data_IF_874420609883
#
_entry.id   IF_874420609883
#
_cell.length_a   1.000
_cell.length_b   1.000
_cell.length_c   1.000
_cell.angle_alpha   90.00
_cell.angle_beta   90.00
_cell.angle_gamma   90.00
#
_symmetry.space_group_name_H-M   'P 1'
#
loop_
_entity.id
_entity.type
_entity.pdbx_description
1 polymer ?
#
# COMPACT_ATOMS: atom_id res chain seq x y z
N UNK A 1 84.64 -22.14 34.36
CA UNK A 1 83.37 -22.59 33.61
C UNK A 1 82.50 -21.98 34.53
N UNK A 2 82.63 -20.45 34.66
CA UNK A 2 81.76 -19.77 35.55
C UNK A 2 81.45 -18.57 35.32
N UNK A 3 81.96 -18.01 34.08
CA UNK A 3 81.72 -16.89 33.18
C UNK A 3 80.67 -16.53 31.86
N UNK A 4 80.16 -18.19 31.43
CA UNK A 4 79.26 -18.23 30.39
C UNK A 4 77.83 -18.51 31.46
N UNK A 5 78.01 -19.00 32.90
CA UNK A 5 76.42 -18.75 32.98
C UNK A 5 75.72 -17.58 33.59
N UNK A 6 76.24 -16.07 33.94
CA UNK A 6 75.95 -14.88 33.72
C UNK A 6 75.50 -14.43 32.46
N UNK A 7 76.16 -14.52 31.55
CA UNK A 7 75.76 -14.12 29.78
C UNK A 7 74.26 -14.87 29.67
N UNK A 8 73.74 -16.00 30.06
CA UNK A 8 72.37 -16.67 29.65
C UNK A 8 71.44 -16.19 30.40
N UNK A 9 71.32 -15.76 31.91
CA UNK A 9 70.76 -15.03 32.39
C UNK A 9 70.11 -13.48 31.96
N UNK A 10 70.77 -12.72 31.68
CA UNK A 10 70.88 -11.48 31.11
C UNK A 10 69.96 -11.52 29.70
N UNK A 11 69.84 -12.25 28.70
CA UNK A 11 69.39 -12.26 26.98
C UNK A 11 67.83 -12.86 27.58
N UNK A 12 67.32 -14.06 29.07
CA UNK A 12 65.91 -13.95 29.53
C UNK A 12 64.98 -12.87 29.72
N UNK A 13 65.57 -11.59 29.72
CA UNK A 13 64.94 -11.00 30.95
C UNK A 13 64.19 -9.50 29.58
N UNK A 14 64.61 -9.36 28.22
CA UNK A 14 64.38 -8.53 27.18
C UNK A 14 62.83 -8.99 26.34
N UNK A 15 62.37 -10.12 26.79
CA UNK A 15 61.33 -10.36 25.90
C UNK A 15 59.72 -10.35 26.74
N UNK A 16 60.20 -9.62 27.84
CA UNK A 16 58.93 -9.20 28.31
C UNK A 16 58.32 -7.69 27.82
N UNK A 17 57.80 -7.65 26.34
CA UNK A 17 57.20 -6.60 26.10
C UNK A 17 55.87 -6.70 26.31
N UNK A 18 55.47 -5.54 27.36
CA UNK A 18 53.73 -5.28 27.97
C UNK A 18 52.75 -4.71 26.40
N UNK A 19 52.36 -6.09 26.21
CA UNK A 19 51.30 -5.85 25.45
C UNK A 19 50.23 -5.19 25.86
N UNK A 20 49.74 -4.06 25.29
CA UNK A 20 48.18 -2.63 26.08
C UNK A 20 47.30 -3.99 25.72
N UNK A 21 46.58 -4.01 26.87
CA UNK A 21 45.31 -4.93 26.69
C UNK A 21 44.07 -4.00 26.28
N UNK A 22 43.87 -4.64 24.84
CA UNK A 22 42.60 -3.63 24.37
C UNK A 22 41.23 -3.79 24.82
N UNK A 23 40.79 -3.27 26.08
CA UNK A 23 39.49 -3.12 26.72
C UNK A 23 38.76 -2.77 25.89
N UNK A 24 37.80 -3.86 24.74
CA UNK A 24 36.75 -3.65 24.28
C UNK A 24 36.87 -2.97 23.37
N UNK A 25 36.99 -3.51 22.02
CA UNK A 25 36.60 -2.62 20.53
C UNK A 25 34.88 -2.43 20.70
N UNK A 26 35.27 -1.66 21.39
CA UNK A 26 33.24 -1.27 20.68
C UNK A 26 33.26 -0.83 19.36
N UNK A 27 33.19 -2.43 18.29
CA UNK A 27 32.52 -1.69 17.15
C UNK A 27 31.10 -1.19 17.16
N UNK A 28 31.45 0.19 17.12
CA UNK A 28 30.07 0.94 16.55
C UNK A 28 29.59 1.05 15.33
N UNK A 29 30.18 0.51 14.37
CA UNK A 29 29.78 -0.19 13.34
C UNK A 29 29.17 -1.75 12.75
N UNK A 30 28.03 -1.82 13.22
CA UNK A 30 27.08 -2.73 12.62
C UNK A 30 25.70 -2.99 12.94
N UNK A 31 24.83 -1.27 12.63
CA UNK A 31 23.31 -1.21 13.17
C UNK A 31 23.38 -1.50 12.12
N UNK A 32 22.92 -2.99 11.20
CA UNK A 32 21.86 -3.19 9.91
C UNK A 32 20.71 -2.76 10.45
N UNK A 33 20.49 -1.53 9.43
CA UNK A 33 19.03 -0.95 9.54
C UNK A 33 18.97 -1.95 8.66
N UNK A 34 17.78 -2.92 8.70
CA UNK A 34 16.95 -4.76 8.23
C UNK A 34 15.90 -3.44 8.11
N UNK A 35 15.98 -2.90 6.56
CA UNK A 35 14.36 -2.66 5.93
C UNK A 35 13.83 -4.09 5.64
N UNK A 36 13.24 -4.95 5.86
CA UNK A 36 11.83 -5.60 5.92
C UNK A 36 11.57 -5.40 4.61
N UNK A 37 12.31 -6.68 3.56
CA UNK A 37 12.06 -6.64 2.08
C UNK A 37 10.21 -6.56 2.26
N UNK A 38 9.60 -5.96 1.29
CA UNK A 38 8.13 -5.62 0.89
C UNK A 38 8.10 -5.96 -0.41
N UNK A 39 7.23 -6.86 -0.69
CA UNK A 39 6.90 -7.68 -1.88
C UNK A 39 6.27 -5.92 -2.49
N UNK A 40 6.95 -5.37 -3.37
CA UNK A 40 6.45 -4.28 -4.38
C UNK A 40 5.57 -4.64 -5.31
N UNK A 41 4.20 -4.56 -4.81
CA UNK A 41 3.08 -4.93 -6.18
C UNK A 41 3.64 -4.09 -7.63
N UNK A 42 2.99 -4.38 -8.71
CA UNK A 42 3.09 -3.78 -9.70
C UNK A 42 2.70 -2.31 -9.50
N UNK A 43 3.94 -1.48 -9.81
CA UNK A 43 3.49 0.10 -9.92
C UNK A 43 2.37 1.01 -10.90
N UNK A 44 1.15 1.48 -10.32
CA UNK A 44 0.62 2.11 -10.83
C UNK A 44 1.06 2.82 -12.50
N UNK A 45 2.36 2.80 -12.72
CA UNK A 45 3.01 3.85 -13.87
C UNK A 45 2.66 2.38 -14.95
N UNK A 46 2.69 0.81 -14.76
CA UNK A 46 1.95 0.25 -15.32
C UNK A 46 1.04 0.63 -16.15
N UNK A 47 0.16 0.99 -15.57
CA UNK A 47 -1.40 1.10 -16.14
C UNK A 47 -1.80 2.14 -17.21
N UNK A 48 -1.13 1.56 -18.19
CA UNK A 48 -1.20 2.72 -19.45
C UNK A 48 -2.34 2.60 -20.35
N UNK A 49 -3.60 1.67 -20.10
CA UNK A 49 -4.63 1.22 -21.05
C UNK A 49 -5.60 1.89 -20.14
N UNK A 50 -6.66 2.19 -20.95
CA UNK A 50 -7.84 2.81 -20.46
C UNK A 50 -8.41 1.74 -20.72
N UNK A 51 -9.63 2.42 -19.64
CA UNK A 51 -11.00 0.68 -19.71
C UNK A 51 -11.89 1.72 -21.11
N UNK A 52 -12.57 0.81 -21.77
CA UNK A 52 -13.55 1.22 -21.98
C UNK A 52 -14.69 1.76 -21.07
N UNK A 53 -16.08 2.33 -21.26
CA UNK A 53 -17.38 2.57 -20.95
C UNK A 53 -18.19 1.62 -20.14
N UNK A 54 -17.78 -0.14 -21.57
CA UNK A 54 -19.08 -0.99 -20.55
C UNK A 54 -17.56 -1.88 -19.69
N UNK A 55 -16.26 -1.90 -20.10
CA UNK A 55 -15.84 -2.71 -18.85
C UNK A 55 -15.36 -1.53 -17.43
N UNK A 56 -15.48 -0.02 -17.76
CA UNK A 56 -15.65 0.51 -16.00
C UNK A 56 -17.04 0.53 -15.73
N UNK A 57 -18.13 0.27 -16.29
CA UNK A 57 -19.53 -0.30 -15.89
C UNK A 57 -19.52 -1.79 -15.41
N UNK A 58 -18.82 -2.99 -15.94
CA UNK A 58 -18.68 -4.08 -15.51
C UNK A 58 -18.12 -4.27 -14.51
N UNK A 59 -17.11 -3.69 -14.55
CA UNK A 59 -16.20 -3.63 -13.36
C UNK A 59 -16.73 -3.44 -11.72
N UNK A 60 -17.03 -1.60 -11.85
CA UNK A 60 -17.50 -1.00 -11.20
C UNK A 60 -18.48 -1.51 -10.32
N UNK A 61 -19.69 -2.13 -11.20
CA UNK A 61 -20.45 -3.03 -10.79
C UNK A 61 -20.47 -4.28 -9.78
N UNK A 62 -19.32 -4.84 -10.58
CA UNK A 62 -18.62 -6.04 -9.91
C UNK A 62 -18.02 -5.90 -8.64
N UNK A 63 -17.59 -4.06 -8.20
CA UNK A 63 -16.83 -4.02 -6.73
C UNK A 63 -17.52 -3.59 -6.53
N UNK A 64 -18.27 -2.70 -6.57
CA UNK A 64 -19.86 -2.70 -5.46
C UNK A 64 -20.86 -3.82 -5.10
N UNK A 65 -21.01 -4.80 -6.13
CA UNK A 65 -22.22 -5.82 -5.60
C UNK A 65 -21.61 -6.76 -5.87
N UNK A 66 -20.10 -7.14 -6.07
CA UNK A 66 -20.10 -8.82 -6.03
C UNK A 66 -20.49 -9.60 -6.82
N UNK A 67 -21.12 -8.99 -7.81
CA UNK A 67 -22.53 -9.66 -8.70
C UNK A 67 -21.64 -9.19 -9.81
N UNK A 68 -21.88 -9.74 -10.98
CA UNK A 68 -22.17 -9.51 -12.65
C UNK A 68 -23.16 -8.70 -12.79
N UNK A 69 -22.95 -7.32 -14.19
CA UNK A 69 -24.36 -6.89 -14.39
C UNK A 69 -24.80 -7.87 -15.15
N UNK A 70 -26.22 -7.85 -15.10
CA UNK A 70 -26.77 -8.46 -16.46
C UNK A 70 -26.67 -7.73 -17.69
N UNK A 71 -26.59 -8.40 -18.99
CA UNK A 71 -25.38 -7.92 -20.10
C UNK A 71 -26.87 -6.78 -21.10
N UNK A 72 -28.41 -6.72 -20.78
CA UNK A 72 -29.22 -6.08 -21.15
C UNK A 72 -29.12 -4.87 -20.38
N UNK A 73 -28.58 -4.74 -19.35
CA UNK A 73 -28.53 -3.75 -18.20
C UNK A 73 -27.35 -2.38 -18.80
N UNK A 74 -26.36 -3.72 -18.69
CA UNK A 74 -24.79 -3.37 -19.79
C UNK A 74 -24.93 -2.83 -20.72
N UNK A 75 -25.63 -2.96 -21.38
CA UNK A 75 -26.14 -2.42 -22.86
C UNK A 75 -26.67 -1.28 -22.99
N UNK A 76 -27.39 -0.81 -21.59
CA UNK A 76 -28.66 0.17 -21.62
C UNK A 76 -27.82 1.33 -21.09
N UNK A 77 -26.93 0.78 -20.12
CA UNK A 77 -26.15 2.31 -19.32
C UNK A 77 -25.25 2.19 -20.75
N UNK A 78 -24.69 1.62 -21.42
CA UNK A 78 -23.72 2.12 -22.52
C UNK A 78 -24.39 3.10 -23.22
N UNK A 79 -25.42 2.87 -24.14
CA UNK A 79 -26.13 3.72 -24.35
C UNK A 79 -26.51 5.06 -24.12
N UNK A 80 -26.76 4.85 -22.45
CA UNK A 80 -26.91 6.04 -21.97
C UNK A 80 -25.72 6.53 -21.91
N UNK A 81 -24.42 6.09 -21.41
CA UNK A 81 -23.19 6.95 -21.38
C UNK A 81 -22.76 7.75 -22.47
N UNK A 82 -23.25 6.84 -24.22
CA UNK A 82 -23.01 7.49 -25.75
C UNK A 82 -23.71 8.54 -26.08
N UNK A 83 -24.79 8.93 -25.03
CA UNK A 83 -26.20 10.02 -25.15
C UNK A 83 -25.25 11.27 -24.48
N UNK A 84 -24.44 11.10 -23.05
CA UNK A 84 -24.55 12.40 -22.25
C UNK A 84 -22.89 12.75 -23.09
N UNK A 85 -21.98 11.93 -23.66
CA UNK A 85 -20.71 12.40 -24.34
C UNK A 85 -19.88 12.65 -23.72
N UNK A 86 -19.84 13.57 -22.39
CA UNK A 86 -19.14 13.66 -21.40
C UNK A 86 -19.34 12.11 -20.16
N UNK A 87 -17.82 11.51 -20.60
CA UNK A 87 -17.49 9.80 -19.92
C UNK A 87 -17.21 10.61 -18.33
N UNK A 88 -16.68 11.50 -17.59
CA UNK A 88 -16.21 11.35 -16.42
C UNK A 88 -17.67 11.63 -15.77
N UNK A 89 -18.84 13.08 -15.93
CA UNK A 89 -20.42 12.85 -15.55
C UNK A 89 -21.00 11.98 -15.63
N UNK A 90 -20.60 11.13 -16.83
CA UNK A 90 -21.21 10.08 -17.08
C UNK A 90 -21.11 8.85 -15.72
N UNK A 91 -19.88 8.78 -15.96
CA UNK A 91 -19.62 7.62 -14.81
C UNK A 91 -20.01 8.15 -13.22
N UNK A 92 -19.79 9.66 -13.05
CA UNK A 92 -20.07 9.97 -11.78
C UNK A 92 -21.91 9.97 -11.36
N UNK A 93 -22.47 9.61 -12.69
CA UNK A 93 -24.06 9.97 -12.21
C UNK A 93 -24.46 8.23 -12.53
N UNK A 94 -23.90 7.85 -12.85
CA UNK A 94 -23.74 5.79 -12.88
C UNK A 94 -23.11 5.49 -11.77
N UNK A 95 -22.03 6.23 -10.90
CA UNK A 95 -21.90 5.74 -9.54
C UNK A 95 -22.78 6.35 -8.28
N UNK A 96 -23.00 7.42 -8.44
CA UNK A 96 -24.12 7.98 -7.68
C UNK A 96 -25.54 7.20 -7.77
N UNK A 97 -25.96 6.51 -8.68
CA UNK A 97 -26.92 6.00 -9.25
C UNK A 97 -27.07 4.28 -8.30
N UNK A 98 -25.46 3.63 -8.24
CA UNK A 98 -25.31 2.64 -8.09
C UNK A 98 -25.16 2.60 -6.23
N UNK A 99 -24.68 3.65 -5.86
CA UNK A 99 -24.44 3.53 -4.69
C UNK A 99 -25.78 4.00 -3.74
N UNK A 100 -26.93 3.83 -4.22
CA UNK A 100 -28.52 3.91 -3.69
C UNK A 100 -29.11 2.89 -4.17
N UNK A 101 -28.57 1.78 -4.72
CA UNK A 101 -28.91 0.85 -5.13
C UNK A 101 -29.30 -0.37 -4.05
N UNK A 102 -30.19 -1.50 -3.54
CA UNK A 102 -29.47 -1.85 -2.37
C UNK A 102 -29.21 -3.18 -3.20
N UNK A 103 -28.49 -3.60 -2.12
CA UNK A 103 -27.79 -4.76 -2.67
C UNK A 103 -25.93 -4.22 -2.58
N UNK A 104 -25.66 -3.10 -2.59
CA UNK A 104 -24.87 -3.17 -2.27
C UNK A 104 -23.53 -3.01 -1.23
N UNK A 105 -22.35 -3.90 -1.47
CA UNK A 105 -21.33 -4.59 -0.65
C UNK A 105 -20.37 -3.59 -0.04
N UNK A 106 -20.96 -2.76 1.19
CA UNK A 106 -20.06 -1.73 1.71
C UNK A 106 -20.44 -1.61 2.73
N UNK A 107 -19.03 -1.69 3.66
CA UNK A 107 -18.99 -1.83 5.28
C UNK A 107 -19.63 -0.16 5.95
N UNK A 108 -20.46 -0.40 6.85
CA UNK A 108 -20.86 0.95 7.64
C UNK A 108 -19.56 1.58 8.25
N UNK A 109 -20.17 2.83 8.76
CA UNK A 109 -19.42 3.56 9.26
C UNK A 109 -18.86 2.90 10.78
N UNK A 110 -19.47 2.32 11.45
CA UNK A 110 -18.88 1.33 12.40
C UNK A 110 -17.68 0.66 12.33
N UNK A 111 -17.47 -0.71 11.18
CA UNK A 111 -17.35 -1.48 10.63
C UNK A 111 -15.63 -0.64 10.02
N UNK A 112 -15.79 0.64 9.39
CA UNK A 112 -14.72 1.05 9.00
C UNK A 112 -13.85 1.91 10.24
N UNK A 113 -14.31 2.10 11.00
CA UNK A 113 -13.98 2.86 12.28
C UNK A 113 -13.26 2.07 13.20
N UNK A 114 -13.82 0.43 13.36
CA UNK A 114 -13.24 -0.50 14.00
C UNK A 114 -12.37 -0.81 13.68
N UNK A 115 -12.08 -0.85 12.44
CA UNK A 115 -10.22 -0.95 11.88
C UNK A 115 -9.95 -0.42 10.31
N UNK A 116 -9.85 0.87 11.02
CA UNK A 116 -9.25 1.71 9.31
C UNK A 116 -8.05 1.08 8.41
N UNK A 117 -6.79 0.34 9.32
CA UNK A 117 -5.86 -0.33 8.61
C UNK A 117 -6.34 -0.91 7.73
N UNK A 118 -7.64 -2.37 8.03
CA UNK A 118 -8.07 -3.48 7.15
C UNK A 118 -8.83 -2.83 6.16
N UNK A 119 -9.73 -1.63 6.47
CA UNK A 119 -10.35 -0.70 5.92
C UNK A 119 -9.59 -0.76 4.60
N UNK A 120 -8.81 0.40 4.69
CA UNK A 120 -7.73 1.06 3.27
C UNK A 120 -7.27 -0.07 2.92
N UNK A 121 -6.99 -1.18 3.33
CA UNK A 121 -6.49 -1.76 2.21
C UNK A 121 -7.29 -2.91 1.49
N UNK A 122 -8.67 -2.83 2.03
CA UNK A 122 -9.63 -3.82 1.57
C UNK A 122 -10.04 -3.03 0.50
N UNK A 123 -10.25 -1.61 0.86
CA UNK A 123 -10.37 -0.52 -0.60
C UNK A 123 -9.22 -0.55 -1.67
N UNK A 124 -8.06 -0.58 -1.62
CA UNK A 124 -7.14 -0.87 -2.19
C UNK A 124 -6.76 -1.76 -3.19
N UNK A 125 -7.17 -3.38 -2.74
CA UNK A 125 -7.00 -4.33 -3.05
C UNK A 125 -8.46 -4.30 -3.88
N UNK A 126 -9.59 -3.80 -3.78
CA UNK A 126 -10.97 -4.05 -4.33
C UNK A 126 -11.25 -3.06 -5.18
N UNK A 127 -10.48 -1.86 -5.19
CA UNK A 127 -10.66 -1.10 -6.77
C UNK A 127 -9.22 -0.82 -7.60
N UNK A 128 -8.17 -1.35 -6.78
CA UNK A 128 -7.13 -0.79 -7.74
C UNK A 128 -6.09 -2.39 -7.77
N UNK A 129 -6.68 -3.20 -7.41
CA UNK A 129 -6.01 -4.41 -7.48
C UNK A 129 -4.31 -4.56 -6.83
N UNK A 130 -4.08 -3.44 -6.14
CA UNK A 130 -2.98 -3.25 -5.22
C UNK A 130 -3.35 -3.52 -3.69
N UNK A 131 -2.12 -3.35 -2.77
CA UNK A 131 -1.86 -3.19 -1.36
C UNK A 131 -2.00 -1.22 -1.77
N UNK A 132 -1.90 -0.66 -0.82
CA UNK A 132 -1.52 0.61 -0.38
C UNK A 132 -0.15 0.78 0.05
N UNK A 133 0.89 1.82 -0.51
CA UNK A 133 1.99 1.99 0.26
C UNK A 133 1.63 2.26 1.59
N UNK A 134 2.85 2.41 2.26
CA UNK A 134 2.56 2.99 4.00
C UNK A 134 2.20 4.54 3.89
N UNK A 135 2.89 4.78 2.73
CA UNK A 135 2.24 6.42 2.94
C UNK A 135 0.79 6.75 2.95
N UNK A 136 0.47 6.78 1.56
CA UNK A 136 -0.68 6.14 1.41
C UNK A 136 -1.77 5.83 2.09
N UNK A 137 -1.36 4.42 3.14
CA UNK A 137 -2.18 3.99 4.03
C UNK A 137 -2.51 5.59 5.29
N UNK A 138 -1.50 5.61 6.27
CA UNK A 138 -1.46 6.90 7.24
C UNK A 138 -1.68 7.84 6.05
N UNK A 139 -1.86 8.36 4.85
CA UNK A 139 -2.59 9.90 5.00
C UNK A 139 -4.16 9.35 4.82
N UNK A 140 -4.67 8.48 4.46
CA UNK A 140 -6.05 7.78 4.27
C UNK A 140 -6.14 8.04 5.39
N UNK A 141 -5.74 7.21 6.31
CA UNK A 141 -6.38 7.16 8.06
C UNK A 141 -6.42 8.20 8.63
N UNK A 142 -5.60 9.23 8.34
CA UNK A 142 -5.40 10.61 9.32
C UNK A 142 -6.58 11.63 8.53
N UNK A 143 -6.73 11.00 7.64
CA UNK A 143 -8.27 12.09 6.72
C UNK A 143 -9.74 11.60 7.10
N UNK A 144 -9.46 10.35 7.29
CA UNK A 144 -11.20 9.78 8.15
C UNK A 144 -11.00 10.02 9.13
N UNK A 145 -9.72 9.89 9.90
CA UNK A 145 -9.98 10.49 11.69
C UNK A 145 -9.86 11.63 12.07
N UNK A 146 -9.86 12.36 11.19
CA UNK A 146 -9.78 13.54 11.75
C UNK A 146 -11.26 14.40 10.78
N UNK A 147 -12.01 13.93 9.96
CA UNK A 147 -13.11 14.53 9.50
C UNK A 147 -13.85 13.40 9.55
N UNK A 148 -15.16 13.09 10.99
CA UNK A 148 -16.21 12.15 10.76
C UNK A 148 -17.14 12.20 9.78
N UNK A 149 -17.28 12.94 8.89
CA UNK A 149 -17.86 13.07 7.65
C UNK A 149 -17.48 12.03 6.36
N UNK A 150 -16.45 12.18 6.82
CA UNK A 150 -15.84 11.31 5.78
C UNK A 150 -16.52 9.29 5.75
N UNK A 151 -17.67 9.29 4.95
CA UNK A 151 -17.70 7.98 4.66
C UNK A 151 -17.63 6.57 4.49
N UNK A 152 -17.76 5.61 4.39
CA UNK A 152 -16.97 4.22 3.03
C UNK A 152 -17.50 4.81 2.27
N UNK A 153 -18.70 5.39 1.93
CA UNK A 153 -19.03 5.64 0.63
C UNK A 153 -18.80 6.80 -0.14
N UNK A 154 -18.17 7.70 0.43
CA UNK A 154 -17.42 9.13 0.05
C UNK A 154 -15.40 7.77 -0.42
N UNK A 155 -15.30 7.36 0.25
CA UNK A 155 -13.96 6.84 0.56
C UNK A 155 -13.95 5.70 -1.02
N UNK A 156 -14.96 5.21 -1.06
CA UNK A 156 -15.55 4.18 -2.40
C UNK A 156 -15.63 4.87 -3.42
N UNK A 157 -16.36 6.46 -3.12
CA UNK A 157 -17.01 7.11 -4.51
C UNK A 157 -15.37 7.98 -4.93
N UNK A 158 -14.65 8.19 -4.24
CA UNK A 158 -13.25 8.65 -4.68
C UNK A 158 -12.03 7.81 -5.17
N UNK A 159 -12.13 6.51 -4.95
CA UNK A 159 -11.77 5.38 -5.70
C UNK A 159 -12.07 5.25 -7.17
N UNK A 160 -13.21 4.92 -6.93
CA UNK A 160 -14.19 4.84 -7.71
C UNK A 160 -14.31 5.69 -9.12
N UNK A 161 -13.77 7.29 -8.89
CA UNK A 161 -13.69 8.13 -10.04
C UNK A 161 -12.26 8.88 -10.20
N UNK A 162 -10.82 8.38 -9.54
CA UNK A 162 -9.87 7.96 -9.32
C UNK A 162 -9.54 7.76 -10.87
N UNK A 163 -8.23 8.47 -11.32
CA UNK A 163 -7.31 8.33 -12.39
C UNK A 163 -6.94 6.52 -12.32
N UNK A 164 -6.51 6.20 -11.52
CA UNK A 164 -5.74 5.05 -11.51
C UNK A 164 -6.90 3.79 -11.23
N UNK A 165 -8.44 4.00 -11.26
CA UNK A 165 -9.37 3.37 -11.32
C UNK A 165 -9.61 3.34 -12.99
N UNK A 166 -9.43 4.31 -13.70
CA UNK A 166 -9.53 4.76 -15.13
C UNK A 166 -8.77 3.96 -16.17
N UNK A 167 -7.83 2.87 -15.65
CA UNK A 167 -7.10 2.76 -16.31
C UNK A 167 -6.58 0.92 -15.72
N UNK A 168 -6.64 0.09 -16.60
CA UNK A 168 -5.96 -1.28 -17.09
C UNK A 168 -3.79 -1.14 -16.42
#
# INVERSE_FOLDING_TARGET
MKKFFLLGIISSTIFSSCKKEVLKQNVYDNVYYEVTPVTLYTSNAEKNKQKSSLQYISILFSDLFNQSIPGSDLNNIGEAILSIGDKGLANQMILERFLTLPGISIPTQTQMNADLNSFITSAYQRFYLRNPTEYEKIYLKNLIQNDTNITPEIVYAAFALSNEYMFY
#
